data_IF_333474664345
#
_entry.id   IF_333474664345
#
_cell.length_a   1.000
_cell.length_b   1.000
_cell.length_c   1.000
_cell.angle_alpha   90.00
_cell.angle_beta   90.00
_cell.angle_gamma   90.00
#
_symmetry.space_group_name_H-M   'P 1'
#
loop_
_entity.id
_entity.type
_entity.pdbx_description
1 polymer ?
#
# COMPACT_ATOMS: atom_id res chain seq x y z
N UNK A 1 22.13 15.25 -8.17
CA UNK A 1 22.77 14.78 -9.89
C UNK A 1 21.54 14.39 -10.89
N UNK A 2 21.98 15.29 -11.86
CA UNK A 2 20.68 14.39 -12.73
C UNK A 2 21.89 14.16 -14.10
N UNK A 3 21.74 12.61 -14.63
CA UNK A 3 21.94 12.27 -15.48
C UNK A 3 21.20 12.41 -16.82
N UNK A 4 22.01 12.26 -17.64
CA UNK A 4 21.51 12.44 -19.06
C UNK A 4 21.31 10.90 -20.03
N UNK A 5 20.30 9.91 -19.39
CA UNK A 5 19.91 8.81 -20.00
C UNK A 5 19.71 8.46 -21.44
N UNK A 6 19.34 9.72 -22.24
CA UNK A 6 19.36 9.28 -23.77
C UNK A 6 20.94 9.33 -24.26
N UNK A 7 21.69 9.74 -23.73
CA UNK A 7 23.16 10.01 -24.46
C UNK A 7 24.11 8.52 -23.82
N UNK A 8 23.36 7.66 -23.11
CA UNK A 8 23.66 5.78 -22.44
C UNK A 8 23.87 5.66 -23.65
N UNK A 9 24.64 4.22 -23.54
CA UNK A 9 24.92 3.50 -24.61
C UNK A 9 25.15 3.66 -25.92
N UNK A 10 25.92 4.94 -26.05
CA UNK A 10 26.19 5.83 -27.59
C UNK A 10 27.65 6.15 -27.42
N UNK A 11 28.29 6.30 -28.48
CA UNK A 11 29.69 6.56 -28.57
C UNK A 11 30.00 8.23 -28.19
N UNK A 12 29.02 8.71 -28.00
CA UNK A 12 29.32 10.23 -27.81
C UNK A 12 30.22 10.10 -26.64
N UNK A 13 31.54 11.29 -27.07
CA UNK A 13 32.22 11.56 -25.78
C UNK A 13 31.76 12.22 -24.61
N UNK A 14 30.61 12.56 -24.70
CA UNK A 14 30.11 13.19 -23.36
C UNK A 14 29.30 11.98 -22.79
N UNK A 15 29.23 10.94 -23.14
CA UNK A 15 28.76 9.61 -22.63
C UNK A 15 29.32 9.20 -21.50
N UNK A 16 30.98 9.20 -21.76
CA UNK A 16 31.85 9.09 -21.52
C UNK A 16 32.31 9.53 -20.06
N UNK A 17 32.11 11.01 -20.43
CA UNK A 17 32.68 12.16 -19.83
C UNK A 17 31.53 12.23 -18.39
N UNK A 18 30.58 12.04 -18.85
CA UNK A 18 29.17 11.71 -17.56
C UNK A 18 29.65 10.45 -17.22
N UNK A 19 29.53 9.75 -17.53
CA UNK A 19 30.09 8.26 -16.56
C UNK A 19 31.40 8.46 -15.43
N UNK A 20 32.96 9.25 -15.86
CA UNK A 20 33.44 9.02 -14.98
C UNK A 20 33.16 10.58 -13.95
N UNK A 21 32.59 11.74 -14.56
CA UNK A 21 31.71 12.97 -13.99
C UNK A 21 30.98 12.25 -12.18
N UNK A 22 29.67 11.09 -12.87
CA UNK A 22 29.06 10.89 -12.34
C UNK A 22 29.73 9.97 -10.88
N UNK A 23 30.86 8.81 -11.67
CA UNK A 23 31.52 8.01 -10.32
C UNK A 23 32.11 9.01 -9.58
N UNK A 24 33.09 10.00 -9.79
CA UNK A 24 33.60 11.09 -8.99
C UNK A 24 32.60 11.65 -8.25
N UNK A 25 31.78 12.26 -8.70
CA UNK A 25 30.88 13.14 -8.18
C UNK A 25 29.99 11.96 -7.02
N UNK A 26 29.85 11.33 -7.31
CA UNK A 26 29.00 10.43 -6.16
C UNK A 26 30.19 10.35 -5.31
N UNK A 27 31.33 9.53 -5.22
CA UNK A 27 32.09 9.35 -4.43
C UNK A 27 32.51 10.42 -3.48
N UNK A 28 32.81 11.84 -3.74
CA UNK A 28 33.22 13.01 -3.22
C UNK A 28 32.11 13.31 -2.95
N UNK A 29 30.45 13.34 -2.50
CA UNK A 29 29.83 13.18 -1.64
C UNK A 29 29.17 12.02 -1.01
N UNK A 30 29.96 11.18 -0.41
CA UNK A 30 29.88 10.06 0.06
C UNK A 30 29.62 10.40 1.70
N UNK A 31 28.35 9.41 1.72
CA UNK A 31 28.03 9.75 3.25
C UNK A 31 27.02 10.94 3.21
N UNK A 32 26.72 11.79 2.57
CA UNK A 32 25.47 12.46 2.27
C UNK A 32 24.23 11.71 1.36
N UNK A 33 23.18 12.37 1.42
CA UNK A 33 21.90 11.99 0.88
C UNK A 33 22.10 12.23 -0.59
N UNK A 34 21.95 11.23 -1.25
CA UNK A 34 22.21 11.23 -2.64
C UNK A 34 20.68 11.34 -3.30
N UNK A 35 20.65 12.47 -4.09
CA UNK A 35 19.56 11.99 -5.25
C UNK A 35 19.91 12.01 -6.68
N UNK A 36 19.24 10.69 -7.22
CA UNK A 36 20.24 11.02 -9.11
C UNK A 36 18.28 10.85 -9.81
N UNK A 37 18.86 11.99 -10.76
CA UNK A 37 17.60 12.06 -11.59
C UNK A 37 17.65 11.58 -13.07
N UNK A 38 16.87 10.68 -13.80
CA UNK A 38 16.71 10.33 -15.09
C UNK A 38 15.81 10.41 -15.84
N UNK A 39 16.09 10.77 -17.10
CA UNK A 39 14.52 10.92 -18.37
C UNK A 39 14.06 9.66 -18.01
N UNK A 40 14.96 8.46 -18.89
CA UNK A 40 14.39 7.28 -19.17
C UNK A 40 14.68 6.19 -17.96
N UNK A 41 14.06 5.62 -17.16
CA UNK A 41 14.28 4.42 -16.37
C UNK A 41 15.08 3.31 -16.76
N UNK A 42 15.53 2.77 -15.43
CA UNK A 42 16.61 1.46 -16.09
C UNK A 42 15.57 0.23 -16.29
N UNK A 43 14.14 0.20 -15.65
CA UNK A 43 13.78 -0.83 -15.94
C UNK A 43 11.93 -0.53 -15.40
N UNK A 44 11.44 -1.46 -15.84
CA UNK A 44 9.78 -1.47 -15.55
C UNK A 44 9.17 -2.33 -14.98
N UNK A 45 10.21 -4.17 -15.23
CA UNK A 45 9.71 -5.18 -14.65
C UNK A 45 10.72 -5.83 -13.70
N UNK A 46 11.66 -6.12 -14.37
CA UNK A 46 13.22 -6.50 -13.35
C UNK A 46 14.34 -6.01 -13.89
N UNK A 47 15.57 -5.58 -13.25
CA UNK A 47 16.32 -5.81 -13.84
C UNK A 47 17.07 -5.76 -15.13
N UNK A 48 16.96 -7.01 -14.72
CA UNK A 48 17.35 -8.34 -16.35
C UNK A 48 16.18 -8.31 -17.45
N UNK A 49 15.71 -7.42 -17.88
CA UNK A 49 14.02 -7.34 -18.59
C UNK A 49 14.89 -6.96 -20.18
N UNK A 50 15.07 -7.72 -21.44
CA UNK A 50 15.12 -7.04 -22.01
C UNK A 50 15.14 -5.85 -23.54
N UNK A 51 16.05 -5.17 -23.33
CA UNK A 51 15.82 -4.11 -24.09
C UNK A 51 15.72 -3.85 -25.40
N UNK A 52 14.23 -4.51 -25.82
CA UNK A 52 13.30 -4.79 -26.92
C UNK A 52 12.66 -3.48 -27.24
N UNK A 53 13.42 -2.66 -28.11
CA UNK A 53 12.26 -1.36 -28.36
C UNK A 53 11.94 -0.47 -27.98
N UNK A 54 12.16 0.08 -26.70
CA UNK A 54 12.08 0.89 -25.20
C UNK A 54 12.85 1.12 -24.22
N UNK A 55 13.31 2.03 -24.47
CA UNK A 55 14.65 2.55 -23.37
C UNK A 55 16.03 1.49 -23.73
N UNK A 56 15.98 1.28 -25.21
CA UNK A 56 17.56 0.54 -25.74
C UNK A 56 18.57 1.52 -24.94
N UNK A 57 18.41 2.95 -24.95
CA UNK A 57 19.76 3.45 -24.63
C UNK A 57 19.90 3.35 -23.18
N UNK A 58 19.54 3.05 -22.30
CA UNK A 58 19.55 2.08 -20.55
C UNK A 58 19.38 1.19 -20.79
N UNK A 59 19.53 0.00 -22.17
CA UNK A 59 19.64 -1.43 -21.69
C UNK A 59 21.10 -1.57 -21.09
N UNK A 60 21.86 -3.02 -21.29
CA UNK A 60 22.76 -3.46 -21.04
C UNK A 60 23.63 -2.80 -22.61
N UNK A 61 25.43 -2.46 -21.43
CA UNK A 61 25.41 -2.65 -20.32
C UNK A 61 25.30 -1.31 -19.53
N UNK A 62 25.09 0.00 -20.23
CA UNK A 62 24.41 0.97 -19.03
C UNK A 62 23.59 0.95 -17.92
N UNK A 63 22.83 -0.23 -18.45
CA UNK A 63 21.68 -0.83 -16.79
C UNK A 63 22.77 -0.92 -15.51
N UNK A 64 23.44 -1.95 -15.87
CA UNK A 64 24.27 -2.85 -15.24
C UNK A 64 25.05 -1.78 -14.29
N UNK A 65 26.30 -0.92 -15.02
CA UNK A 65 27.05 -0.03 -14.92
C UNK A 65 25.60 1.34 -13.89
N UNK A 66 25.45 1.84 -13.96
CA UNK A 66 23.93 2.67 -13.39
C UNK A 66 23.08 1.77 -12.49
N UNK A 67 22.93 0.88 -12.12
CA UNK A 67 21.56 0.31 -10.62
C UNK A 67 23.20 -0.20 -10.11
N UNK A 68 24.39 -1.23 -10.54
CA UNK A 68 25.35 -0.82 -9.41
C UNK A 68 26.28 0.50 -8.91
N UNK A 69 25.95 1.60 -9.58
CA UNK A 69 26.34 2.57 -8.97
C UNK A 69 25.48 3.39 -7.62
N UNK A 70 24.21 3.07 -8.38
CA UNK A 70 23.53 3.48 -7.44
C UNK A 70 23.77 2.43 -5.93
N UNK A 71 23.63 1.45 -6.01
CA UNK A 71 23.35 0.52 -4.90
C UNK A 71 24.97 0.71 -4.01
N UNK A 72 26.00 0.78 -4.75
CA UNK A 72 27.46 1.06 -4.33
C UNK A 72 27.79 2.28 -3.58
N UNK A 73 27.23 3.41 -4.03
CA UNK A 73 26.91 4.76 -3.11
C UNK A 73 26.27 4.97 -2.63
N UNK A 74 25.17 3.82 -2.21
CA UNK A 74 24.23 3.63 -1.19
C UNK A 74 22.91 4.85 -1.71
N UNK A 75 22.95 5.65 -2.72
CA UNK A 75 22.09 6.52 -3.22
C UNK A 75 20.63 6.24 -2.36
N UNK A 76 20.14 7.13 -1.92
CA UNK A 76 18.76 7.60 -1.22
C UNK A 76 17.51 7.14 -2.12
N UNK A 77 17.67 8.13 -3.80
CA UNK A 77 16.33 8.16 -4.31
C UNK A 77 16.88 8.40 -5.93
N UNK A 78 16.32 7.53 -6.46
CA UNK A 78 16.45 7.31 -7.88
C UNK A 78 15.37 7.93 -8.60
N UNK A 79 15.06 8.80 -9.05
CA UNK A 79 14.16 9.23 -9.94
C UNK A 79 13.72 9.39 -11.21
N UNK A 80 13.15 8.47 -12.00
CA UNK A 80 12.78 8.58 -13.26
C UNK A 80 12.02 8.98 -14.41
N UNK A 81 11.08 9.03 -15.43
CA UNK A 81 10.41 9.77 -15.96
C UNK A 81 9.90 8.95 -17.20
N UNK A 82 9.26 9.93 -18.37
CA UNK A 82 9.54 9.33 -19.76
C UNK A 82 7.95 8.13 -19.82
N UNK A 83 7.82 7.16 -18.88
CA UNK A 83 6.74 6.44 -19.00
C UNK A 83 5.47 6.65 -19.32
N UNK A 84 5.30 7.72 -17.89
CA UNK A 84 4.21 8.43 -17.86
C UNK A 84 3.14 7.50 -17.39
N UNK A 85 3.54 6.71 -16.15
CA UNK A 85 3.06 6.02 -15.47
C UNK A 85 4.02 5.82 -14.32
N UNK A 86 3.69 5.44 -13.27
CA UNK A 86 4.18 5.43 -11.80
C UNK A 86 4.24 3.42 -11.62
N UNK A 87 5.93 3.54 -10.93
CA UNK A 87 6.53 2.58 -10.83
C UNK A 87 7.20 2.89 -9.54
N UNK A 88 7.09 1.71 -8.45
CA UNK A 88 8.00 2.04 -7.49
C UNK A 88 8.93 0.60 -6.86
N UNK A 89 10.23 1.04 -6.54
CA UNK A 89 10.95 -0.52 -6.36
C UNK A 89 12.27 0.17 -6.05
N UNK A 90 13.43 -1.14 -5.82
CA UNK A 90 14.29 -0.73 -4.94
C UNK A 90 15.36 -1.22 -5.64
N UNK A 91 16.91 -0.37 -5.70
CA UNK A 91 18.10 -0.98 -6.27
C UNK A 91 18.60 -1.17 -5.29
N UNK A 92 19.24 -2.20 -4.43
CA UNK A 92 19.84 -2.23 -3.45
C UNK A 92 18.46 -1.62 -2.10
N UNK A 93 19.81 -0.59 -1.32
CA UNK A 93 18.61 0.99 -0.83
C UNK A 93 17.86 1.63 -1.21
N UNK A 94 18.80 1.72 -2.14
CA UNK A 94 17.89 3.20 -3.25
C UNK A 94 16.64 3.00 -3.38
N UNK A 95 15.96 3.76 -3.20
CA UNK A 95 14.27 3.91 -3.69
C UNK A 95 14.51 4.11 -5.21
N UNK A 96 13.63 3.77 -6.12
CA UNK A 96 13.33 3.62 -7.51
C UNK A 96 12.06 4.08 -7.61
N UNK A 97 12.02 5.48 -8.40
CA UNK A 97 10.63 5.56 -8.45
C UNK A 97 10.64 6.04 -10.07
N UNK A 98 9.67 5.28 -11.25
CA UNK A 98 9.15 6.41 -12.21
C UNK A 98 7.97 7.05 -11.72
N UNK A 99 7.76 8.51 -12.64
CA UNK A 99 7.08 9.48 -11.94
C UNK A 99 5.99 9.60 -13.44
N UNK A 100 4.96 9.69 -12.88
CA UNK A 100 3.55 10.01 -13.56
C UNK A 100 3.76 11.23 -14.59
N UNK A 101 2.82 11.39 -15.46
CA UNK A 101 2.76 12.37 -16.04
C UNK A 101 1.89 13.78 -15.24
N UNK A 102 1.77 15.09 -16.07
CA UNK A 102 1.35 15.95 -15.37
C UNK A 102 -0.17 16.27 -16.42
N UNK A 103 0.61 15.34 -17.34
CA UNK A 103 -0.37 15.93 -18.73
C UNK A 103 -1.44 14.49 -19.28
N UNK A 104 -0.86 13.32 -19.64
CA UNK A 104 -1.60 12.01 -19.86
C UNK A 104 -0.43 10.96 -19.44
N UNK A 105 -1.37 9.60 -19.46
CA UNK A 105 -1.07 8.57 -19.27
C UNK A 105 -0.40 7.35 -20.64
N UNK A 106 0.23 6.65 -20.60
CA UNK A 106 0.41 5.94 -21.54
C UNK A 106 -0.57 4.76 -21.85
N UNK A 107 -0.99 4.73 -23.30
CA UNK A 107 -1.43 3.81 -23.74
C UNK A 107 -1.47 2.39 -23.70
N UNK A 108 -1.79 2.01 -23.10
CA UNK A 108 -1.89 0.24 -23.20
C UNK A 108 -1.56 -0.58 -21.89
N UNK A 109 -1.22 0.67 -20.81
CA UNK A 109 -0.95 0.54 -18.59
C UNK A 109 -2.05 0.44 -18.31
N UNK A 110 -3.42 0.91 -19.08
CA UNK A 110 -4.90 0.69 -18.49
C UNK A 110 -5.35 -0.77 -18.51
N UNK A 111 -4.20 -1.70 -19.00
CA UNK A 111 -4.12 -3.24 -18.70
C UNK A 111 -4.02 -3.79 -17.40
N UNK A 112 -3.25 -2.93 -17.10
CA UNK A 112 -2.95 -3.36 -15.87
C UNK A 112 -3.59 -3.77 -14.98
N UNK A 113 -4.99 -3.22 -15.06
CA UNK A 113 -6.34 -3.24 -13.86
C UNK A 113 -7.45 -3.82 -14.61
N UNK A 114 -7.74 -4.86 -13.59
CA UNK A 114 -9.23 -5.45 -13.84
C UNK A 114 -10.19 -4.98 -14.25
N UNK A 115 -10.40 -2.91 -14.18
CA UNK A 115 -11.29 -2.29 -14.69
C UNK A 115 -11.45 -2.30 -15.77
N UNK A 116 -12.72 -1.27 -16.52
CA UNK A 116 -12.59 -0.97 -18.01
C UNK A 116 -11.46 0.04 -18.14
N UNK A 117 -10.71 -0.03 -19.37
CA UNK A 117 -9.85 1.15 -19.62
C UNK A 117 -10.98 2.66 -19.62
N UNK A 118 -10.27 3.76 -19.60
CA UNK A 118 -10.14 4.96 -19.14
C UNK A 118 -10.15 5.45 -20.72
N UNK A 119 -10.53 6.56 -20.95
CA UNK A 119 -10.83 7.11 -22.48
C UNK A 119 -9.14 6.81 -23.49
N UNK A 120 -9.66 7.07 -24.44
CA UNK A 120 -8.34 6.89 -25.34
C UNK A 120 -7.20 5.59 -24.98
N UNK A 121 -7.85 4.75 -24.70
CA UNK A 121 -7.51 3.44 -24.42
C UNK A 121 -6.14 3.63 -23.19
N UNK A 122 -7.06 4.45 -22.44
CA UNK A 122 -6.04 4.67 -21.19
C UNK A 122 -5.50 6.07 -21.10
N UNK A 123 -5.04 6.46 -21.85
CA UNK A 123 -4.52 8.11 -21.99
C UNK A 123 -5.04 8.97 -21.30
N UNK A 124 -6.33 9.29 -21.70
CA UNK A 124 -6.88 9.68 -20.71
C UNK A 124 -7.11 9.44 -19.01
N UNK A 125 -6.34 8.95 -18.47
CA UNK A 125 -6.88 8.73 -16.86
C UNK A 125 -6.45 9.96 -16.18
N UNK A 126 -6.78 10.91 -16.13
CA UNK A 126 -6.98 12.15 -15.33
C UNK A 126 -6.72 11.55 -13.91
N UNK A 127 -7.20 11.14 -13.47
CA UNK A 127 -7.16 10.50 -11.82
C UNK A 127 -5.47 10.31 -11.36
N UNK A 128 -4.92 9.70 -12.63
CA UNK A 128 -3.62 9.07 -12.17
C UNK A 128 -2.20 10.64 -12.42
N UNK A 129 -3.08 11.62 -13.21
CA UNK A 129 -2.41 12.74 -13.07
C UNK A 129 -1.42 13.27 -11.92
N UNK A 130 -0.37 13.88 -11.97
CA UNK A 130 0.20 14.95 -10.98
C UNK A 130 1.40 14.94 -10.91
N UNK A 131 1.99 15.33 -9.68
CA UNK A 131 3.49 16.01 -9.79
C UNK A 131 3.93 15.50 -8.63
N UNK A 132 5.44 14.90 -8.48
CA UNK A 132 6.01 14.70 -6.95
C UNK A 132 6.26 15.93 -6.30
N UNK A 133 6.15 16.05 -4.55
CA UNK A 133 6.29 16.93 -3.96
C UNK A 133 7.26 16.06 -3.06
N UNK A 134 8.54 16.23 -2.92
CA UNK A 134 9.40 15.74 -2.07
C UNK A 134 10.03 16.49 -0.84
N UNK A 135 10.01 16.36 0.58
CA UNK A 135 10.22 17.15 1.65
C UNK A 135 11.82 16.16 2.25
N UNK A 136 12.62 16.99 2.11
CA UNK A 136 14.14 16.47 2.80
C UNK A 136 14.15 17.03 4.26
N UNK A 137 13.95 15.97 4.88
CA UNK A 137 14.61 15.96 6.68
C UNK A 137 15.86 15.53 7.26
N UNK A 138 16.11 15.44 8.44
CA UNK A 138 17.14 15.54 8.63
C UNK A 138 17.29 13.34 9.03
N UNK A 139 15.72 12.75 8.85
CA UNK A 139 15.65 11.47 8.63
C UNK A 139 15.78 10.83 7.80
N UNK A 140 14.99 11.49 6.67
CA UNK A 140 15.22 11.25 4.84
C UNK A 140 14.27 11.82 4.03
N UNK A 141 14.19 11.30 2.68
CA UNK A 141 12.94 12.35 1.83
C UNK A 141 12.03 11.33 1.95
N UNK A 142 10.50 12.59 2.27
CA UNK A 142 9.07 12.31 2.10
C UNK A 142 8.59 12.20 0.91
N UNK A 143 7.97 11.28 0.07
CA UNK A 143 7.85 11.86 -1.39
C UNK A 143 6.06 11.73 -1.36
N UNK A 144 5.86 12.93 -1.94
CA UNK A 144 4.37 12.95 -1.76
C UNK A 144 3.90 12.85 -3.27
N UNK A 145 2.81 12.06 -3.76
CA UNK A 145 2.43 12.50 -5.38
C UNK A 145 1.01 13.22 -4.99
N UNK A 146 1.13 14.30 -5.62
CA UNK A 146 -0.03 15.53 -5.79
C UNK A 146 -0.71 15.33 -6.99
N UNK A 147 -2.02 14.57 -6.99
CA UNK A 147 -2.64 14.58 -8.13
C UNK A 147 -3.53 15.53 -8.01
N UNK A 148 -3.16 15.69 -9.67
CA UNK A 148 -3.84 17.68 -9.82
C UNK A 148 -5.33 16.56 -10.62
N UNK A 149 -5.37 15.77 -10.82
CA UNK A 149 -6.84 15.09 -11.99
C UNK A 149 -6.77 15.86 -12.98
N UNK A 150 -6.16 16.05 -13.72
CA UNK A 150 -6.27 16.73 -15.09
C UNK A 150 -6.59 18.64 -14.88
N UNK A 151 -6.61 18.90 -13.87
CA UNK A 151 -7.39 20.21 -13.71
C UNK A 151 -6.54 20.98 -14.00
N UNK A 152 -7.44 22.05 -14.56
CA UNK A 152 -6.66 23.65 -14.95
C UNK A 152 -7.07 24.52 -14.48
N UNK A 153 -6.50 25.77 -13.92
CA UNK A 153 -7.39 27.16 -13.76
C UNK A 153 -8.33 27.42 -13.37
N UNK A 154 -8.93 26.79 -14.28
CA UNK A 154 -10.36 28.02 -14.91
C UNK A 154 -11.23 26.75 -14.41
N UNK A 155 -11.03 25.76 -13.77
CA UNK A 155 -11.76 25.02 -12.93
C UNK A 155 -12.07 24.65 -11.62
N UNK A 156 -11.04 26.06 -11.43
CA UNK A 156 -11.12 26.45 -9.42
C UNK A 156 -12.68 27.54 -9.72
N UNK A 157 -13.26 27.04 -9.02
CA UNK A 157 -14.65 28.23 -8.60
C UNK A 157 -13.94 29.39 -7.64
N UNK A 158 -14.15 30.95 -8.29
CA UNK A 158 -13.50 31.82 -7.11
C UNK A 158 -13.72 31.85 -5.50
N UNK A 159 -14.59 30.74 -5.08
CA UNK A 159 -14.94 30.82 -3.88
C UNK A 159 -14.31 29.89 -3.16
N UNK A 160 -13.48 28.96 -3.76
CA UNK A 160 -12.78 27.80 -3.60
C UNK A 160 -11.55 28.35 -2.81
N UNK A 161 -11.32 28.26 -1.06
CA UNK A 161 -10.89 28.47 -0.46
C UNK A 161 -10.22 27.17 0.11
N UNK A 162 -10.30 25.92 -1.05
CA UNK A 162 -9.47 24.52 -0.64
C UNK A 162 -7.96 24.53 -0.20
N UNK A 163 -7.69 24.56 0.70
CA UNK A 163 -5.89 24.04 1.19
C UNK A 163 -6.03 23.32 1.07
N UNK A 164 -5.19 22.15 -0.71
CA UNK A 164 -4.98 20.87 0.06
C UNK A 164 -3.92 20.28 0.94
N UNK A 165 -4.93 19.80 1.45
CA UNK A 165 -3.90 18.88 2.84
C UNK A 165 -3.10 17.93 2.04
N UNK A 166 -1.93 17.82 2.38
CA UNK A 166 -0.68 16.89 2.05
C UNK A 166 -0.60 16.08 3.37
N UNK A 167 -1.18 15.10 3.62
CA UNK A 167 -1.09 13.92 4.30
C UNK A 167 0.42 13.58 4.43
N UNK A 168 0.88 12.99 5.77
CA UNK A 168 1.79 12.47 6.12
C UNK A 168 2.66 10.88 5.50
N UNK A 169 3.47 10.63 5.31
CA UNK A 169 3.71 9.46 4.96
C UNK A 169 3.63 8.14 5.60
N UNK A 170 3.24 6.68 5.50
CA UNK A 170 3.40 5.99 6.30
C UNK A 170 4.56 6.06 7.84
N UNK A 171 5.80 6.40 7.29
CA UNK A 171 7.30 6.23 8.01
C UNK A 171 6.74 7.87 9.09
N UNK A 172 6.42 8.63 8.56
CA UNK A 172 6.21 9.76 8.93
C UNK A 172 5.07 9.95 10.32
N UNK A 173 3.81 8.94 10.02
CA UNK A 173 2.99 8.98 10.26
C UNK A 173 3.05 7.70 11.38
N UNK A 174 3.93 7.15 12.37
CA UNK A 174 3.66 6.12 12.87
C UNK A 174 2.28 5.62 14.13
N UNK A 175 1.33 6.56 14.55
CA UNK A 175 0.10 6.62 14.87
C UNK A 175 -0.84 6.35 13.70
N UNK A 176 -0.47 5.96 12.47
CA UNK A 176 -1.83 6.13 11.85
C UNK A 176 -2.72 5.20 11.93
N UNK A 177 -4.05 4.84 12.27
CA UNK A 177 -4.64 3.50 12.48
C UNK A 177 -5.13 2.96 11.54
N UNK A 178 -4.86 3.43 10.03
CA UNK A 178 -5.47 3.25 8.65
C UNK A 178 -4.32 1.87 8.29
N UNK A 179 -5.28 1.09 8.17
CA UNK A 179 -4.24 -0.75 7.48
C UNK A 179 -5.68 -0.86 6.22
N UNK A 180 -4.91 -2.02 5.41
CA UNK A 180 -6.40 -2.79 4.02
C UNK A 180 -5.81 -4.46 4.26
N UNK A 181 -7.06 -4.75 4.26
CA UNK A 181 -7.22 -6.30 4.45
C UNK A 181 -6.86 -6.27 2.32
N UNK A 182 -6.28 -6.99 1.61
CA UNK A 182 -5.99 -7.00 0.45
C UNK A 182 -6.96 -8.41 -0.58
N UNK A 183 -7.69 -8.16 -1.10
CA UNK A 183 -8.58 -8.87 -1.73
C UNK A 183 -7.63 -9.55 -2.91
N UNK A 184 -7.15 -8.79 -3.69
CA UNK A 184 -6.20 -9.11 -4.83
C UNK A 184 -4.77 -8.93 -4.54
N UNK A 185 -3.43 -10.06 -4.64
CA UNK A 185 -2.26 -9.48 -4.91
C UNK A 185 -1.82 -8.07 -4.67
N UNK A 186 -1.02 -7.67 -3.57
CA UNK A 186 -0.30 -6.40 -3.53
C UNK A 186 0.20 -6.03 -4.73
N UNK A 187 0.64 -6.33 -6.11
CA UNK A 187 1.24 -6.04 -7.40
C UNK A 187 0.89 -7.38 -8.21
N UNK A 188 0.44 -7.36 -9.60
CA UNK A 188 0.22 -8.30 -10.30
C UNK A 188 1.67 -7.82 -11.67
N UNK A 189 1.47 -8.71 -12.26
CA UNK A 189 2.38 -8.22 -13.92
C UNK A 189 1.65 -8.75 -14.93
N UNK A 190 1.60 -8.46 -15.69
CA UNK A 190 1.24 -8.96 -17.20
C UNK A 190 1.50 -8.18 -18.31
N UNK A 191 1.12 -8.86 -19.22
CA UNK A 191 1.75 -8.66 -20.77
C UNK A 191 1.04 -7.49 -21.41
N UNK A 192 1.44 -6.02 -21.64
CA UNK A 192 0.44 -5.27 -21.69
C UNK A 192 0.60 -4.95 -23.91
N UNK A 193 -0.34 -4.67 -24.22
CA UNK A 193 -0.95 -4.76 -25.75
C UNK A 193 0.49 -4.03 -26.56
N UNK A 194 0.54 -4.37 -27.56
CA UNK A 194 0.73 -3.50 -28.78
C UNK A 194 -0.09 -2.57 -28.69
N UNK A 195 0.73 -0.96 -27.72
CA UNK A 195 0.23 0.37 -28.23
C UNK A 195 1.16 1.01 -28.23
N UNK A 196 0.64 2.07 -29.25
CA UNK A 196 1.78 3.14 -29.35
C UNK A 196 2.24 3.43 -27.94
N UNK A 197 3.71 4.32 -27.99
CA UNK A 197 4.76 4.17 -28.97
C UNK A 197 5.09 2.87 -28.82
N UNK A 198 4.83 1.66 -28.40
CA UNK A 198 5.16 0.28 -28.51
C UNK A 198 4.84 -0.55 -29.57
N UNK A 199 6.25 -1.62 -30.30
CA UNK A 199 5.89 -1.76 -31.45
C UNK A 199 5.65 -3.89 -30.89
N UNK A 200 6.38 -3.49 -29.65
CA UNK A 200 6.22 -4.84 -28.36
C UNK A 200 5.19 -5.07 -27.79
N UNK A 201 5.15 -6.60 -27.32
CA UNK A 201 4.08 -6.58 -26.02
C UNK A 201 5.32 -6.29 -24.92
N UNK A 202 4.80 -5.97 -23.82
CA UNK A 202 5.63 -5.71 -22.51
C UNK A 202 4.90 -6.37 -21.63
N UNK A 203 6.13 -6.97 -20.69
CA UNK A 203 5.81 -7.63 -19.39
C UNK A 203 6.08 -6.11 -18.63
N UNK A 204 5.02 -5.58 -17.60
CA UNK A 204 4.62 -4.66 -17.08
C UNK A 204 4.01 -4.89 -15.70
N UNK A 205 4.54 -4.40 -14.43
CA UNK A 205 4.32 -4.52 -13.23
C UNK A 205 3.21 -4.04 -12.71
N UNK A 206 2.31 -3.85 -11.92
CA UNK A 206 1.28 -3.10 -10.94
C UNK A 206 1.55 -2.82 -9.74
N UNK A 207 2.36 -1.21 -9.73
CA UNK A 207 2.65 -0.67 -8.33
C UNK A 207 1.71 0.30 -8.09
N UNK A 208 0.40 0.51 -8.37
CA UNK A 208 -0.23 1.26 -7.77
C UNK A 208 -0.69 0.89 -6.92
N UNK A 209 -1.54 -0.15 -6.13
CA UNK A 209 -1.61 -0.85 -4.88
C UNK A 209 -0.82 -0.19 -3.91
N UNK A 210 0.67 -0.84 -3.84
CA UNK A 210 1.73 -0.10 -3.27
C UNK A 210 1.69 1.00 -2.58
N UNK A 211 1.87 2.08 -4.14
CA UNK A 211 2.01 3.24 -4.04
C UNK A 211 0.37 3.95 -3.36
N UNK A 212 -0.24 3.32 -3.38
CA UNK A 212 -1.76 4.31 -2.85
C UNK A 212 -2.02 3.71 -1.41
N UNK A 213 -1.28 2.73 -0.89
CA UNK A 213 -1.21 2.78 0.66
C UNK A 213 -0.23 3.49 1.22
N UNK A 214 1.22 3.95 0.70
CA UNK A 214 2.03 4.80 0.76
C UNK A 214 1.17 6.44 0.81
N UNK A 215 0.41 6.63 -0.02
CA UNK A 215 -0.55 7.85 -0.05
C UNK A 215 -1.14 8.39 0.17
N UNK A 216 -2.28 7.18 0.77
CA UNK A 216 -2.85 7.02 2.07
C UNK A 216 -2.40 7.25 3.28
N UNK A 217 -1.41 7.20 4.18
CA UNK A 217 -0.32 7.04 5.21
C UNK A 217 -1.41 5.80 5.83
N UNK A 218 -1.00 4.35 5.04
CA UNK A 218 -1.62 3.33 5.72
C UNK A 218 -0.54 2.43 6.34
N UNK A 219 -0.43 2.13 7.87
CA UNK A 219 0.57 1.37 8.87
C UNK A 219 0.61 0.15 8.79
N UNK A 220 -0.70 -0.32 7.80
CA UNK A 220 -0.88 -2.05 7.68
C UNK A 220 -1.31 -2.48 6.79
N UNK A 221 -1.20 -3.80 6.12
CA UNK A 221 -1.37 -4.50 4.55
C UNK A 221 -1.90 -6.14 5.54
N UNK A 222 -3.09 -6.64 5.52
CA UNK A 222 -3.29 -8.05 5.67
C UNK A 222 -3.36 -8.65 4.03
N UNK A 223 -2.65 -9.67 4.10
CA UNK A 223 -2.44 -10.83 3.21
C UNK A 223 -2.49 -11.82 3.32
N UNK A 224 -3.01 -13.10 2.33
CA UNK A 224 -2.31 -14.28 2.86
C UNK A 224 -1.46 -14.80 2.95
N UNK A 225 -1.02 -15.64 3.84
CA UNK A 225 0.31 -15.97 4.13
C UNK A 225 0.84 -16.62 2.98
N UNK A 226 0.46 -17.33 1.86
CA UNK A 226 0.61 -17.68 0.54
C UNK A 226 1.34 -16.98 -0.02
N UNK A 227 1.16 -15.36 -0.11
CA UNK A 227 1.65 -14.47 -1.00
C UNK A 227 3.33 -14.36 -0.73
N UNK A 228 3.38 -14.69 0.81
CA UNK A 228 5.34 -15.12 1.11
C UNK A 228 5.61 -15.97 0.34
N UNK A 229 5.13 -17.08 -0.63
CA UNK A 229 5.73 -18.17 -1.01
C UNK A 229 5.89 -17.70 -2.40
N UNK A 230 5.53 -16.53 -3.24
CA UNK A 230 5.62 -16.07 -4.53
C UNK A 230 6.86 -15.17 -4.01
N UNK A 231 8.19 -15.31 -4.92
CA UNK A 231 9.48 -14.06 -4.53
C UNK A 231 8.81 -12.82 -5.14
N UNK A 232 7.70 -12.77 -6.05
CA UNK A 232 7.47 -11.13 -6.82
C UNK A 232 7.11 -10.94 -5.51
N UNK A 233 5.96 -11.53 -5.02
CA UNK A 233 4.85 -11.06 -4.52
C UNK A 233 6.00 -10.40 -2.69
N UNK A 234 6.35 -11.23 -2.49
CA UNK A 234 7.66 -11.21 -0.89
C UNK A 234 8.31 -10.05 -1.12
N UNK A 235 9.03 -9.71 -2.13
CA UNK A 235 9.77 -8.39 -2.58
C UNK A 235 8.84 -7.29 -3.25
N UNK A 236 7.29 -7.60 -3.12
CA UNK A 236 6.64 -6.26 -3.17
C UNK A 236 6.10 -5.76 -1.28
N UNK A 237 6.12 -7.26 -0.68
CA UNK A 237 5.30 -6.21 0.75
C UNK A 237 6.68 -6.28 1.28
N UNK A 238 7.65 -6.71 1.25
CA UNK A 238 9.49 -6.65 1.42
C UNK A 238 9.39 -4.72 1.12
N UNK A 239 9.25 -4.20 0.38
CA UNK A 239 8.98 -2.92 0.25
C UNK A 239 8.26 -2.20 0.80
N UNK A 240 7.00 -2.36 1.05
CA UNK A 240 6.17 -1.80 2.33
C UNK A 240 6.63 -1.83 3.40
N UNK A 241 7.30 -2.85 3.78
CA UNK A 241 8.18 -2.91 5.30
C UNK A 241 9.05 -1.82 5.66
N UNK A 242 9.64 -1.73 4.37
CA UNK A 242 11.13 -0.90 4.10
C UNK A 242 10.40 0.75 4.57
N UNK A 243 8.92 0.76 3.72
CA UNK A 243 8.34 2.20 3.75
C UNK A 243 7.65 2.27 5.09
N UNK A 244 7.72 1.80 6.35
CA UNK A 244 7.44 1.24 7.47
C UNK A 244 5.30 1.24 8.17
N UNK A 245 5.13 0.27 6.24
CA UNK A 245 3.79 -0.60 6.46
C UNK A 245 3.70 -1.70 6.93
N UNK A 246 3.59 -2.30 8.07
CA UNK A 246 3.58 -3.52 9.01
C UNK A 246 2.40 -4.38 8.19
N UNK A 247 3.29 -5.47 7.67
CA UNK A 247 2.58 -6.72 7.28
C UNK A 247 1.99 -7.52 8.41
N UNK A 248 0.66 -8.06 8.17
CA UNK A 248 -0.24 -9.15 8.55
C UNK A 248 -0.64 -10.26 7.59
N UNK A 249 0.47 -11.34 8.25
CA UNK A 249 -0.31 -12.06 7.29
C UNK A 249 -1.07 -13.14 7.93
N UNK A 250 -1.91 -13.64 6.95
CA UNK A 250 -3.46 -14.62 7.45
C UNK A 250 -2.97 -15.81 7.16
N UNK A 251 -3.62 -16.61 7.76
CA UNK A 251 -3.22 -18.63 8.10
C UNK A 251 -4.42 -18.57 8.52
N UNK A 252 -5.37 -19.42 7.61
CA UNK A 252 -6.91 -20.02 7.91
C UNK A 252 -6.11 -21.67 8.73
N UNK A 253 -6.44 -21.47 9.48
CA UNK A 253 -6.42 -22.73 10.83
C UNK A 253 -7.25 -24.14 10.50
N UNK A 254 -6.21 -24.96 10.39
CA UNK A 254 -7.06 -26.44 9.81
C UNK A 254 -6.43 -27.18 10.63
N UNK A 255 -6.55 -28.63 10.78
CA UNK A 255 -5.99 -29.56 11.98
C UNK A 255 -3.98 -30.06 11.13
N UNK A 256 -4.20 -29.65 9.85
CA UNK A 256 -2.94 -30.15 8.79
C UNK A 256 -1.86 -28.94 9.07
N UNK A 257 -2.07 -27.56 9.40
CA UNK A 257 -1.14 -26.71 9.49
C UNK A 257 -0.01 -26.75 10.30
N UNK A 258 0.73 -26.64 10.40
CA UNK A 258 2.07 -27.13 10.40
C UNK A 258 2.78 -25.50 10.96
N UNK A 259 2.13 -24.88 11.99
CA UNK A 259 1.66 -23.30 12.66
C UNK A 259 3.16 -23.05 13.28
N UNK A 260 4.20 -24.09 13.26
CA UNK A 260 5.38 -23.04 13.76
C UNK A 260 6.59 -23.54 12.89
N UNK A 261 6.40 -24.35 11.90
CA UNK A 261 7.39 -24.34 10.61
C UNK A 261 6.86 -22.92 9.36
N UNK A 262 5.53 -22.80 9.49
CA UNK A 262 5.00 -21.33 8.80
C UNK A 262 5.84 -20.33 9.53
N UNK A 263 5.66 -20.36 10.52
CA UNK A 263 6.51 -18.42 11.57
C UNK A 263 8.15 -18.93 11.21
N UNK A 264 8.74 -19.98 11.15
CA UNK A 264 10.26 -20.42 11.43
C UNK A 264 10.56 -20.14 9.84
N UNK A 265 9.74 -20.21 9.17
CA UNK A 265 10.10 -20.52 7.54
C UNK A 265 10.13 -19.01 6.65
N UNK A 266 9.21 -18.42 7.08
CA UNK A 266 9.06 -16.22 7.25
C UNK A 266 9.46 -16.00 8.01
N UNK A 267 10.39 -16.65 8.94
CA UNK A 267 11.00 -15.37 9.76
C UNK A 267 12.05 -14.24 9.51
N UNK A 268 11.05 -12.92 10.09
CA UNK A 268 11.52 -12.05 9.54
C UNK A 268 11.24 -10.87 8.38
N UNK A 269 10.16 -11.50 7.64
CA UNK A 269 9.01 -11.20 6.76
C UNK A 269 8.05 -10.68 7.16
N UNK A 270 6.99 -11.05 8.13
CA UNK A 270 5.87 -10.75 8.63
C UNK A 270 5.75 -10.07 9.68
N UNK A 271 5.55 -8.98 10.12
CA UNK A 271 5.15 -8.17 11.67
C UNK A 271 4.08 -8.51 12.31
N UNK A 272 3.40 -9.43 12.10
CA UNK A 272 2.00 -9.91 12.51
C UNK A 272 1.26 -11.38 12.30
N UNK A 273 1.03 -12.61 12.79
CA UNK A 273 0.40 -13.80 12.37
C UNK A 273 -0.69 -13.57 12.72
N UNK A 274 -1.91 -13.24 11.83
CA UNK A 274 -3.57 -13.86 11.88
C UNK A 274 -3.69 -15.04 11.47
N UNK A 275 -4.30 -15.62 12.68
CA UNK A 275 -4.73 -16.82 12.86
C UNK A 275 -6.40 -16.95 12.19
N UNK A 276 -7.10 -17.53 11.38
CA UNK A 276 -7.90 -17.37 11.14
C UNK A 276 -8.90 -18.46 11.20
N UNK A 277 -9.71 -18.40 12.23
CA UNK A 277 -10.89 -19.86 12.76
C UNK A 277 -11.99 -19.80 11.74
N UNK A 278 -11.20 -21.34 11.20
CA UNK A 278 -13.36 -21.51 9.96
C UNK A 278 -14.16 -22.25 10.89
N UNK A 279 -15.08 -21.65 10.53
CA UNK A 279 -16.29 -21.74 11.21
C UNK A 279 -16.71 -21.47 12.89
N UNK A 280 -15.68 -20.90 13.13
CA UNK A 280 -15.67 -20.66 15.02
C UNK A 280 -15.74 -19.53 15.26
N UNK A 281 -16.40 -19.01 15.89
CA UNK A 281 -16.30 -17.69 17.02
C UNK A 281 -15.63 -17.61 18.14
N UNK A 282 -14.81 -19.01 18.92
CA UNK A 282 -13.92 -19.35 19.87
C UNK A 282 -12.96 -20.25 19.70
N UNK A 283 -11.84 -20.03 19.81
CA UNK A 283 -10.85 -21.36 19.77
C UNK A 283 -10.98 -22.76 20.59
N UNK A 284 -10.55 -23.18 19.38
CA UNK A 284 -10.53 -25.03 20.71
C UNK A 284 -9.36 -24.89 21.83
N UNK A 285 -9.39 -26.12 22.86
CA UNK A 285 -8.71 -25.92 23.38
C UNK A 285 -6.56 -26.23 22.67
N UNK A 286 -7.30 -26.83 22.01
CA UNK A 286 -5.54 -27.38 20.80
C UNK A 286 -5.14 -26.24 20.12
N UNK A 287 -5.93 -24.83 19.48
CA UNK A 287 -5.87 -24.18 19.45
C UNK A 287 -5.23 -22.87 20.56
N UNK A 288 -5.77 -22.88 21.80
CA UNK A 288 -5.47 -22.10 22.89
C UNK A 288 -4.01 -22.53 23.15
N UNK A 289 -3.29 -24.08 23.15
CA UNK A 289 -2.38 -24.38 23.66
C UNK A 289 -1.46 -23.89 22.55
N UNK A 290 -1.47 -23.66 21.09
CA UNK A 290 -0.39 -23.21 20.05
C UNK A 290 0.00 -21.85 20.65
N UNK A 291 -1.30 -21.02 20.06
CA UNK A 291 -1.69 -19.56 20.55
C UNK A 291 -0.23 -18.78 21.94
N UNK A 292 -0.91 -20.55 22.89
CA UNK A 292 0.36 -19.70 24.35
C UNK A 292 1.45 -19.83 23.74
N UNK A 293 2.19 -21.34 23.00
CA UNK A 293 3.19 -21.46 22.73
C UNK A 293 3.87 -20.63 21.37
N UNK A 294 3.01 -20.08 20.72
CA UNK A 294 3.71 -19.13 20.10
C UNK A 294 3.70 -17.44 21.23
N UNK A 295 3.14 -17.18 22.04
CA UNK A 295 3.32 -16.12 22.57
C UNK A 295 4.78 -16.12 23.83
N UNK A 296 4.78 -17.25 24.27
CA UNK A 296 5.97 -18.14 24.54
C UNK A 296 7.30 -17.51 24.20
N UNK A 297 7.21 -18.12 22.60
CA UNK A 297 8.18 -17.22 21.86
C UNK A 297 8.09 -16.27 21.10
N UNK A 298 7.74 -15.41 21.75
CA UNK A 298 7.44 -13.57 21.27
C UNK A 298 7.05 -13.49 20.37
N UNK A 299 5.99 -14.35 19.24
CA UNK A 299 5.29 -14.14 18.33
C UNK A 299 4.04 -13.16 18.37
N UNK A 300 3.86 -12.21 17.32
CA UNK A 300 3.13 -11.11 17.71
C UNK A 300 1.66 -11.73 16.94
N UNK A 301 0.95 -11.90 17.54
CA UNK A 301 0.00 -12.70 16.95
C UNK A 301 -1.37 -11.63 16.97
N UNK A 302 -2.40 -12.05 15.96
CA UNK A 302 -3.44 -11.52 15.43
C UNK A 302 -4.90 -12.74 15.42
N UNK A 303 -5.83 -12.31 15.90
CA UNK A 303 -7.03 -13.59 15.92
C UNK A 303 -8.15 -12.62 14.87
N UNK A 304 -8.97 -14.19 14.05
CA UNK A 304 -10.16 -13.84 13.27
C UNK A 304 -10.95 -14.80 13.08
N UNK A 305 -12.34 -14.60 12.90
CA UNK A 305 -13.18 -15.91 12.42
C UNK A 305 -13.61 -15.74 11.09
N UNK A 306 -13.65 -17.15 10.46
CA UNK A 306 -13.67 -17.23 8.97
C UNK A 306 -14.95 -17.80 8.93
N UNK A 307 -16.18 -17.08 9.08
CA UNK A 307 -17.87 -17.75 9.25
C UNK A 307 -18.35 -17.67 7.75
N UNK A 308 -18.67 -19.02 7.41
CA UNK A 308 -19.25 -19.37 5.81
C UNK A 308 -20.97 -18.99 6.19
N UNK A 309 -21.02 -19.17 5.42
CA UNK A 309 -22.87 -19.20 5.15
C UNK A 309 -24.08 -17.96 5.68
N UNK A 310 -23.17 -17.03 5.63
CA UNK A 310 -24.37 -16.00 6.42
C UNK A 310 -24.85 -15.34 5.37
N UNK A 311 -25.90 -15.02 5.48
CA UNK A 311 -27.05 -14.49 4.81
C UNK A 311 -27.24 -13.09 4.73
N UNK A 312 -26.90 -12.42 3.89
CA UNK A 312 -26.79 -10.90 3.45
C UNK A 312 -28.24 -10.59 2.57
N UNK A 313 -29.03 -8.96 3.34
CA UNK A 313 -30.13 -8.68 2.37
C UNK A 313 -29.83 -8.51 1.31
N UNK A 314 -30.07 -8.98 -0.33
CA UNK A 314 -29.80 -8.50 -1.29
C UNK A 314 -28.93 -9.19 -2.07
N UNK A 315 -28.21 -10.05 -1.46
CA UNK A 315 -27.00 -11.16 -1.90
C UNK A 315 -27.76 -12.42 -2.07
N UNK A 316 -27.74 -12.75 -3.52
CA UNK A 316 -28.40 -13.95 -3.67
C UNK A 316 -27.43 -15.17 -3.27
N UNK A 317 -26.51 -15.06 -2.77
CA UNK A 317 -25.37 -16.10 -1.86
C UNK A 317 -24.97 -16.33 -1.06
N UNK A 318 -24.96 -16.95 -0.07
CA UNK A 318 -24.60 -16.76 1.32
C UNK A 318 -23.43 -16.08 1.16
N UNK A 319 -22.73 -15.37 2.06
CA UNK A 319 -21.33 -14.60 1.98
C UNK A 319 -20.44 -15.30 3.46
N UNK A 320 -18.97 -15.21 3.17
CA UNK A 320 -18.30 -15.38 4.09
C UNK A 320 -17.95 -14.28 5.30
N UNK A 321 -18.32 -14.30 6.52
CA UNK A 321 -18.13 -13.50 7.31
C UNK A 321 -16.39 -13.57 7.28
N UNK A 322 -15.90 -12.74 7.57
CA UNK A 322 -14.14 -13.33 7.94
C UNK A 322 -14.54 -11.55 9.32
N UNK A 323 -13.29 -11.71 10.83
CA UNK A 323 -13.83 -10.79 11.90
C UNK A 323 -14.45 -11.50 12.66
N UNK A 324 -14.21 -11.55 13.91
CA UNK A 324 -15.46 -11.38 14.84
C UNK A 324 -16.30 -10.33 14.84
N UNK A 325 -17.54 -10.69 15.88
CA UNK A 325 -18.58 -9.83 15.92
C UNK A 325 -17.99 -9.12 17.43
N UNK A 326 -18.94 -7.76 17.22
CA UNK A 326 -18.72 -6.98 18.76
C UNK A 326 -18.73 -7.70 20.10
N UNK A 327 -20.51 -8.24 19.63
CA UNK A 327 -20.91 -8.95 20.89
C UNK A 327 -20.47 -10.33 21.22
N UNK A 328 -19.42 -10.48 20.64
CA UNK A 328 -18.34 -11.71 21.06
C UNK A 328 -17.31 -11.47 21.79
N UNK A 329 -16.66 -10.35 21.53
CA UNK A 329 -15.67 -9.86 21.97
C UNK A 329 -15.39 -10.09 23.83
N UNK A 330 -16.08 -10.20 24.56
CA UNK A 330 -16.05 -10.33 25.98
C UNK A 330 -15.93 -11.89 26.35
N UNK A 331 -16.62 -12.44 25.41
CA UNK A 331 -16.61 -14.23 25.86
C UNK A 331 -15.27 -14.30 25.38
N UNK A 332 -14.85 -13.82 24.00
CA UNK A 332 -13.48 -14.61 23.47
C UNK A 332 -12.39 -13.89 24.46
N UNK A 333 -12.62 -12.76 25.12
CA UNK A 333 -10.96 -11.94 25.96
C UNK A 333 -11.44 -12.83 27.08
N UNK A 334 -12.74 -13.46 27.75
CA UNK A 334 -12.76 -14.00 28.75
C UNK A 334 -12.08 -15.51 29.04
N UNK A 335 -12.30 -16.34 27.39
CA UNK A 335 -11.96 -17.14 26.90
C UNK A 335 -10.24 -17.91 27.02
N UNK A 336 -9.58 -16.58 26.33
CA UNK A 336 -8.45 -16.26 26.02
C UNK A 336 -7.58 -15.72 27.05
N UNK A 337 -8.14 -14.99 28.49
CA UNK A 337 -7.53 -15.13 29.55
C UNK A 337 -7.63 -16.43 30.64
N UNK A 338 -8.94 -17.12 30.48
CA UNK A 338 -8.73 -18.15 31.27
C UNK A 338 -7.86 -19.45 30.68
N UNK A 339 -7.55 -18.93 29.65
CA UNK A 339 -5.63 -20.01 29.01
C UNK A 339 -4.61 -19.63 28.92
N UNK A 340 -4.72 -18.30 29.68
CA UNK A 340 -3.74 -17.82 29.55
C UNK A 340 -3.20 -17.20 28.64
N UNK A 341 -3.68 -17.19 27.94
CA UNK A 341 -3.32 -16.32 26.44
C UNK A 341 -3.47 -14.95 26.09
N UNK A 342 -2.57 -14.37 25.63
CA UNK A 342 -2.66 -12.62 25.09
C UNK A 342 -2.53 -12.34 23.85
N UNK A 343 -3.41 -12.08 23.39
CA UNK A 343 -3.27 -11.83 21.87
C UNK A 343 -3.03 -10.14 21.88
N UNK A 344 -1.73 -9.77 20.66
CA UNK A 344 -1.79 -8.19 20.39
C UNK A 344 -2.90 -7.85 19.64
N UNK A 345 -3.73 -8.27 18.67
CA UNK A 345 -4.94 -7.94 18.01
C UNK A 345 -6.23 -8.72 17.79
N UNK A 346 -7.45 -8.60 17.72
CA UNK A 346 -8.26 -9.49 16.85
C UNK A 346 -9.11 -8.47 16.32
N UNK A 347 -9.43 -9.07 14.74
CA UNK A 347 -10.14 -8.75 13.44
C UNK A 347 -11.44 -8.46 14.00
N UNK A 348 -12.18 -7.44 14.04
CA UNK A 348 -14.19 -7.57 14.34
C UNK A 348 -14.34 -6.89 13.25
N UNK A 349 -15.42 -7.21 12.55
CA UNK A 349 -16.68 -6.97 11.63
C UNK A 349 -17.55 -5.81 11.99
N UNK A 350 -17.31 -4.94 11.19
CA UNK A 350 -18.25 -3.42 11.35
C UNK A 350 -19.64 -4.00 10.54
N UNK A 351 -20.52 -3.91 11.04
CA UNK A 351 -21.74 -3.82 10.42
C UNK A 351 -21.87 -2.58 9.68
N UNK A 352 -22.76 -2.68 8.41
CA UNK A 352 -22.95 -1.13 7.87
C UNK A 352 -24.52 -0.80 7.98
N UNK A 353 -25.08 -1.61 9.05
CA UNK A 353 -26.57 -1.32 9.71
C UNK A 353 -26.32 -0.09 10.01
N UNK A 354 -26.67 0.82 9.60
CA UNK A 354 -26.53 2.52 10.28
C UNK A 354 -25.29 2.91 10.00
N UNK A 355 -25.08 4.24 11.11
CA UNK A 355 -24.03 5.25 10.90
C UNK A 355 -23.09 4.58 11.42
N UNK A 356 -22.09 4.40 11.08
CA UNK A 356 -20.20 3.70 11.48
C UNK A 356 -19.82 4.93 13.14
N UNK A 357 -20.78 6.08 12.85
CA UNK A 357 -20.03 6.56 14.07
C UNK A 357 -20.89 5.95 15.17
N UNK A 358 -22.27 5.69 15.20
CA UNK A 358 -23.31 5.10 16.16
C UNK A 358 -22.74 3.76 16.64
N UNK A 359 -22.32 3.09 15.66
CA UNK A 359 -21.83 1.33 15.75
C UNK A 359 -20.61 1.96 16.55
N UNK A 360 -19.61 2.66 16.28
CA UNK A 360 -18.71 2.40 16.93
C UNK A 360 -18.46 3.48 18.80
N UNK A 361 -19.76 4.23 18.33
CA UNK A 361 -19.54 5.18 19.74
C UNK A 361 -19.88 3.97 20.74
N UNK A 362 -20.97 3.02 20.47
CA UNK A 362 -21.37 2.20 21.66
C UNK A 362 -20.35 1.16 21.87
N UNK A 363 -19.15 1.00 21.42
CA UNK A 363 -17.74 0.21 22.06
C UNK A 363 -17.20 1.13 22.90
N UNK A 364 -17.10 2.61 22.44
CA UNK A 364 -16.47 3.31 23.70
C UNK A 364 -16.14 3.30 25.09
N UNK A 365 -17.76 2.93 25.57
CA UNK A 365 -18.69 2.79 27.03
C UNK A 365 -18.14 1.54 27.25
N UNK A 366 -17.96 0.52 26.97
CA UNK A 366 -17.68 -0.71 27.55
C UNK A 366 -16.19 -1.61 26.25
N UNK A 367 -15.47 -1.89 27.31
CA UNK A 367 -13.98 -2.79 27.41
C UNK A 367 -13.10 -2.72 27.85
N UNK A 368 -12.80 -3.08 29.29
CA UNK A 368 -11.66 -3.22 29.93
C UNK A 368 -11.81 -5.03 29.81
N UNK A 369 -10.97 -5.42 28.06
CA UNK A 369 -10.25 -6.58 28.10
C UNK A 369 -9.11 -6.79 28.26
N UNK A 370 -8.82 -7.83 28.79
CA UNK A 370 -7.47 -8.17 29.91
C UNK A 370 -6.47 -8.87 28.94
N UNK A 371 -7.45 -9.66 28.12
CA UNK A 371 -6.44 -10.65 26.88
C UNK A 371 -6.35 -10.09 25.69
N UNK A 372 -6.84 -9.29 25.08
CA UNK A 372 -6.80 -8.50 24.13
C UNK A 372 -6.50 -7.43 23.84
N UNK A 373 -5.36 -7.07 23.39
CA UNK A 373 -4.78 -5.97 23.65
C UNK A 373 -5.08 -4.53 22.83
N UNK A 374 -5.74 -5.08 21.27
CA UNK A 374 -5.87 -4.07 20.40
C UNK A 374 -6.98 -5.01 19.66
N UNK A 375 -7.61 -3.99 18.80
CA UNK A 375 -8.82 -4.50 18.32
C UNK A 375 -8.55 -3.84 16.37
N UNK A 376 -8.57 -4.73 15.78
CA UNK A 376 -9.06 -4.30 14.04
C UNK A 376 -10.43 -4.15 13.53
N UNK A 377 -10.83 -3.21 13.59
CA UNK A 377 -12.12 -2.80 12.89
C UNK A 377 -12.25 -2.72 11.31
N UNK A 378 -12.46 -4.55 10.82
CA UNK A 378 -12.95 -4.36 9.20
C UNK A 378 -13.82 -3.45 8.90
N UNK A 379 -14.36 -2.93 7.81
CA UNK A 379 -14.93 -2.28 7.28
C UNK A 379 -15.02 -2.75 6.06
N UNK A 380 -15.88 -3.42 5.54
CA UNK A 380 -16.08 -3.94 4.21
C UNK A 380 -16.87 -2.92 3.67
N UNK A 381 -16.92 -2.51 2.15
CA UNK A 381 -17.19 -1.60 1.32
C UNK A 381 -17.90 -2.25 0.29
N UNK A 382 -19.28 -1.49 -0.35
CA UNK A 382 -19.81 -2.94 -0.87
C UNK A 382 -19.82 -2.75 -2.45
N UNK A 383 -18.64 -1.45 -3.06
CA UNK A 383 -18.60 -0.99 -3.82
C UNK A 383 -19.43 -0.33 -5.38
N UNK A 384 -21.04 -0.01 -4.69
CA UNK A 384 -21.56 0.70 -5.59
C UNK A 384 -21.42 1.92 -5.34
N UNK A 385 -20.48 2.87 -5.21
CA UNK A 385 -20.52 4.56 -4.70
C UNK A 385 -19.12 4.63 -4.42
N UNK A 386 -18.07 5.21 -5.00
CA UNK A 386 -16.87 5.46 -4.69
C UNK A 386 -16.84 6.54 -3.48
N UNK A 387 -18.01 7.81 -3.78
CA UNK A 387 -17.78 9.13 -2.71
C UNK A 387 -18.47 8.82 -1.82
N UNK A 388 -19.30 7.73 -1.88
CA UNK A 388 -20.09 7.19 -0.34
C UNK A 388 -19.09 6.16 0.03
N UNK A 389 -18.54 5.27 -0.22
CA UNK A 389 -17.70 4.47 0.48
C UNK A 389 -15.98 5.30 0.96
N UNK A 390 -15.89 6.14 0.04
CA UNK A 390 -14.73 6.98 0.98
C UNK A 390 -15.17 7.94 1.99
N UNK A 391 -16.54 8.16 2.31
CA UNK A 391 -17.08 8.80 3.37
C UNK A 391 -17.23 7.87 4.58
N UNK A 392 -17.67 6.79 4.22
CA UNK A 392 -17.85 5.57 5.06
C UNK A 392 -16.70 5.40 5.65
N UNK A 393 -15.57 4.69 5.21
CA UNK A 393 -13.85 5.11 5.53
C UNK A 393 -13.60 5.98 6.53
N UNK A 394 -13.99 7.24 6.09
CA UNK A 394 -13.70 8.25 6.64
C UNK A 394 -13.84 8.35 8.38
N UNK A 395 -15.78 8.19 7.96
CA UNK A 395 -16.38 8.35 9.14
C UNK A 395 -16.17 7.54 10.31
N UNK A 396 -15.79 5.67 9.54
CA UNK A 396 -15.56 5.01 10.41
C UNK A 396 -13.88 5.34 11.20
N UNK A 397 -13.21 5.47 10.00
CA UNK A 397 -11.20 5.93 10.91
C UNK A 397 -11.82 6.90 12.29
N UNK A 398 -12.24 8.16 11.66
CA UNK A 398 -12.82 9.47 12.62
C UNK A 398 -13.31 8.78 14.00
N UNK A 399 -14.28 7.54 14.21
CA UNK A 399 -15.09 7.52 15.18
C UNK A 399 -14.12 5.95 15.70
N UNK A 400 -13.19 5.95 15.09
CA UNK A 400 -12.52 4.87 15.78
C UNK A 400 -11.28 5.37 16.52
N UNK A 401 -11.34 6.89 16.40
CA UNK A 401 -10.12 7.93 17.34
C UNK A 401 -9.80 7.86 18.46
N UNK A 402 -10.76 6.87 19.44
CA UNK A 402 -10.60 7.51 20.89
C UNK A 402 -11.48 6.18 21.41
N UNK A 403 -11.20 4.60 21.48
CA UNK A 403 -11.08 3.54 22.02
C UNK A 403 -9.79 3.49 22.20
N UNK A 404 -9.69 2.26 23.30
CA UNK A 404 -8.77 1.28 23.44
C UNK A 404 -7.94 1.17 22.00
N UNK A 405 -6.43 0.85 21.94
CA UNK A 405 -5.64 0.65 20.61
C UNK A 405 -6.18 0.68 20.02
N UNK A 406 -6.49 1.03 18.99
CA UNK A 406 -7.90 0.42 17.70
C UNK A 406 -7.46 1.09 16.57
N UNK A 407 -7.72 -0.11 15.30
CA UNK A 407 -6.84 0.38 14.16
C UNK A 407 -7.97 -0.08 13.13
N UNK A 408 -7.99 1.10 12.24
CA UNK A 408 -9.32 0.81 11.16
C UNK A 408 -8.81 -0.11 9.72
N UNK A 409 -9.21 -0.70 9.34
CA UNK A 409 -9.12 -1.90 8.19
C UNK A 409 -9.73 -1.66 7.50
N UNK A 410 -10.02 -1.33 6.17
CA UNK A 410 -10.57 -1.00 5.10
C UNK A 410 -10.43 -2.67 4.08
N UNK A 411 -11.44 -3.35 4.05
CA UNK A 411 -11.92 -4.43 2.96
C UNK A 411 -13.08 -4.14 1.98
N UNK A 412 -12.51 -5.19 0.66
CA UNK A 412 -13.22 -4.95 -0.30
C UNK A 412 -13.24 -5.21 -1.51
N UNK A 413 -13.75 -5.06 -2.33
CA UNK A 413 -13.18 -6.03 -3.89
C UNK A 413 -12.47 -4.89 -4.87
N UNK A 414 -11.31 -4.88 -4.36
CA UNK A 414 -10.13 -4.11 -5.03
C UNK A 414 -10.19 -4.31 -6.57
N UNK A 415 -10.79 -5.23 -7.47
CA UNK A 415 -10.62 -5.09 -8.60
C UNK A 415 -11.62 -4.04 -9.28
N UNK A 416 -12.34 -3.54 -8.34
CA UNK A 416 -12.83 -1.74 -9.32
C UNK A 416 -12.01 -0.62 -8.91
N UNK A 417 -11.39 -0.11 -9.49
CA UNK A 417 -11.09 1.33 -9.42
C UNK A 417 -9.87 1.66 -8.63
N UNK A 418 -8.79 1.23 -8.82
CA UNK A 418 -7.28 2.05 -7.82
C UNK A 418 -7.29 2.84 -9.14
N UNK A 419 -7.60 2.76 -10.14
CA UNK A 419 -7.65 4.35 -11.01
C UNK A 419 -8.96 5.62 -10.79
N UNK A 420 -10.48 5.19 -10.08
CA UNK A 420 -11.42 6.01 -9.78
C UNK A 420 -12.01 6.60 -8.48
N UNK A 421 -11.45 5.30 -7.51
CA UNK A 421 -11.88 4.92 -6.40
C UNK A 421 -10.57 5.90 -5.00
N UNK A 422 -9.13 5.08 -5.29
CA UNK A 422 -8.32 5.55 -4.68
C UNK A 422 -7.81 7.45 -4.87
N UNK A 423 -7.99 7.89 -6.20
CA UNK A 423 -8.34 9.14 -6.51
C UNK A 423 -9.19 9.63 -5.99
N UNK A 424 -10.49 9.60 -6.45
CA UNK A 424 -11.87 10.33 -6.02
C UNK A 424 -11.95 10.37 -4.59
N UNK A 425 -11.63 9.28 -3.89
CA UNK A 425 -11.38 9.00 -2.26
C UNK A 425 -10.59 10.18 -1.55
N UNK A 426 -8.88 10.10 -2.16
CA UNK A 426 -8.40 10.64 -1.59
C UNK A 426 -8.73 12.32 -1.79
N UNK A 427 -9.35 12.61 -3.29
CA UNK A 427 -9.35 14.10 -3.58
C UNK A 427 -11.24 14.00 -2.26
N UNK A 428 -11.82 13.10 -2.01
CA UNK A 428 -13.01 13.38 -1.28
C UNK A 428 -12.93 13.00 -0.34
N UNK A 429 -12.04 12.40 0.51
CA UNK A 429 -11.45 12.47 1.95
C UNK A 429 -10.75 13.69 2.31
N UNK A 430 -10.05 14.64 1.36
CA UNK A 430 -9.39 15.85 1.55
C UNK A 430 -10.85 17.03 1.46
N UNK A 431 -11.91 16.52 0.22
CA UNK A 431 -12.95 18.22 0.68
C UNK A 431 -13.94 17.70 1.30
N UNK A 432 -14.21 16.37 2.08
CA UNK A 432 -15.08 16.33 3.15
C UNK A 432 -14.90 16.54 4.38
N UNK A 433 -14.09 17.13 4.47
CA UNK A 433 -13.47 18.17 5.84
C UNK A 433 -13.51 19.60 5.62
N UNK A 434 -14.41 20.21 6.50
CA UNK A 434 -14.91 21.60 6.39
C UNK A 434 -13.73 22.07 7.59
N UNK A 435 -12.21 22.53 7.26
CA UNK A 435 -11.45 23.03 8.23
C UNK A 435 -11.68 24.39 8.44
N UNK A 436 -12.89 25.12 8.73
CA UNK A 436 -13.19 26.27 9.82
C UNK A 436 -11.73 26.42 10.66
N UNK A 437 -10.67 26.53 10.63
CA UNK A 437 -9.41 27.18 11.09
C UNK A 437 -9.43 28.50 11.09
N UNK A 438 -10.33 28.88 12.57
CA UNK A 438 -9.72 29.86 12.84
C UNK A 438 -8.99 29.75 14.02
N UNK A 439 -7.75 29.87 14.26
CA UNK A 439 -6.98 29.80 15.43
C UNK A 439 -5.64 29.91 14.88
N UNK A 440 -5.12 31.11 15.74
CA UNK A 440 -2.72 31.29 15.17
C UNK A 440 -2.42 29.91 15.42
N UNK A 441 -1.38 29.73 14.84
CA UNK A 441 -0.60 28.84 15.31
C UNK A 441 0.67 29.65 16.00
N UNK A 442 1.18 29.51 16.98
CA UNK A 442 2.18 29.71 17.80
C UNK A 442 3.30 28.46 17.28
N UNK A 443 4.34 28.24 17.77
CA UNK A 443 5.73 27.87 16.73
C UNK A 443 5.50 26.31 17.60
#
# INVERSE_FOLDING_TARGET
MVLNSQIMNTDLPEADAQRRWAQQDLADHSGRRLVVMLHLPPYLDVPGEPGLGHYDNIAEPDRSWLTELMSGHEVELLLAAHVHFRFFDRIGPTRFLVLGSTSFTRPGFCHLFNSAPPPDHGRDDAPKLGFLLARVRDEGIDLHWLRTAGRTPDERSPDSRWQRLVTRTPATLPGSPLGFTLAHPLSTRTEIPRAWPSAIRQRVRNDYPTLACLELGARAVRVPAGDLEDLFLAGRLEILRNERVDIIATALWDETLAVKDLVERHEGMVDTWEWQLPGMDLPTTSQLDVLRQLQDAGVSQSLSAVVPGEQVPGKQHPRTRTGFRIEGLEELDRTLAQADVGLDRVACRLALSGSPVDALRGIRGGTGLEAIRGVDWQLELDGHDDLESARWAVMSLLASRGGLMSRGCLSGPWSIWIGRWMSATVCSIRSAIPVRCSTRWVA
#
